data_IF_461944692086
#
_entry.id   IF_461944692086
#
_cell.length_a   1.000
_cell.length_b   1.000
_cell.length_c   1.000
_cell.angle_alpha   90.00
_cell.angle_beta   90.00
_cell.angle_gamma   90.00
#
_symmetry.space_group_name_H-M   'P 1'
#
loop_
_entity.id
_entity.type
_entity.pdbx_description
1 polymer ?
#
# COMPACT_ATOMS: atom_id res chain seq x y z
N UNK A 1 -62.88 -41.42 -41.85
CA UNK A 1 -61.40 -42.18 -41.48
C UNK A 1 -60.74 -40.94 -40.94
N UNK A 2 -60.50 -40.51 -39.73
CA UNK A 2 -60.06 -39.55 -38.99
C UNK A 2 -58.52 -39.86 -38.98
N UNK A 3 -58.00 -39.06 -39.74
CA UNK A 3 -56.19 -39.40 -39.49
C UNK A 3 -55.94 -38.50 -38.51
N UNK A 4 -55.27 -38.82 -37.73
CA UNK A 4 -54.16 -38.48 -35.92
C UNK A 4 -53.11 -38.71 -36.80
N UNK A 5 -52.76 -37.19 -37.27
CA UNK A 5 -50.96 -37.12 -36.68
C UNK A 5 -50.43 -36.86 -35.83
N UNK A 6 -49.86 -37.64 -35.04
CA UNK A 6 -48.93 -37.61 -34.05
C UNK A 6 -47.41 -36.95 -34.75
N UNK A 7 -47.76 -35.88 -33.76
CA UNK A 7 -47.22 -35.04 -33.54
C UNK A 7 -45.41 -35.23 -32.81
N UNK A 8 -43.99 -35.93 -33.22
CA UNK A 8 -43.31 -36.81 -32.68
C UNK A 8 -43.39 -35.34 -31.96
N UNK A 9 -42.59 -35.09 -30.64
CA UNK A 9 -41.70 -34.86 -29.26
C UNK A 9 -40.54 -34.82 -30.12
N UNK A 10 -40.08 -33.57 -30.98
CA UNK A 10 -38.45 -33.30 -30.73
C UNK A 10 -38.06 -33.79 -29.44
N UNK A 11 -37.23 -34.63 -29.88
CA UNK A 11 -35.81 -34.74 -28.77
C UNK A 11 -35.22 -33.89 -28.45
N UNK A 12 -35.71 -33.19 -27.10
CA UNK A 12 -34.75 -32.18 -26.74
C UNK A 12 -33.18 -33.05 -26.90
N UNK A 13 -32.28 -31.83 -27.52
CA UNK A 13 -30.70 -32.14 -27.64
C UNK A 13 -30.64 -31.80 -25.69
N UNK A 14 -29.59 -33.13 -25.61
CA UNK A 14 -29.63 -33.31 -23.60
C UNK A 14 -28.48 -31.66 -23.60
N UNK A 15 -29.07 -30.83 -22.50
CA UNK A 15 -28.24 -29.72 -21.99
C UNK A 15 -26.60 -29.58 -21.96
N UNK A 16 -26.43 -30.76 -22.38
CA UNK A 16 -24.53 -31.27 -22.38
C UNK A 16 -23.96 -31.20 -23.57
N UNK A 17 -23.68 -29.72 -24.15
CA UNK A 17 -23.00 -29.40 -25.21
C UNK A 17 -21.51 -28.67 -24.51
N UNK A 18 -20.85 -28.61 -23.35
CA UNK A 18 -19.86 -28.12 -23.10
C UNK A 18 -19.04 -28.84 -24.06
N UNK A 19 -18.19 -27.43 -24.59
CA UNK A 19 -17.26 -27.16 -25.64
C UNK A 19 -15.97 -26.72 -25.28
N UNK A 20 -14.56 -27.18 -25.84
CA UNK A 20 -13.48 -26.39 -25.35
C UNK A 20 -13.67 -24.85 -25.67
N UNK A 21 -14.64 -24.63 -27.00
CA UNK A 21 -14.94 -23.16 -26.71
C UNK A 21 -15.46 -21.93 -25.97
N UNK A 22 -16.07 -22.34 -24.83
CA UNK A 22 -16.74 -22.31 -24.02
C UNK A 22 -15.97 -21.58 -22.96
N UNK A 23 -16.30 -20.06 -22.28
CA UNK A 23 -15.57 -19.81 -21.63
C UNK A 23 -15.45 -20.24 -20.20
N UNK A 24 -14.40 -20.58 -19.70
CA UNK A 24 -14.28 -21.66 -18.41
C UNK A 24 -14.94 -20.58 -17.39
N UNK A 25 -15.53 -21.42 -15.88
CA UNK A 25 -16.14 -20.79 -15.08
C UNK A 25 -15.39 -21.52 -13.75
N UNK A 26 -14.46 -20.70 -12.67
CA UNK A 26 -14.52 -21.30 -11.82
C UNK A 26 -15.97 -21.43 -10.25
N UNK A 27 -15.98 -22.39 -9.94
CA UNK A 27 -17.13 -22.36 -9.39
C UNK A 27 -16.90 -22.42 -7.67
N UNK A 28 -15.50 -22.67 -7.62
CA UNK A 28 -14.83 -23.00 -5.87
C UNK A 28 -13.35 -23.14 -6.35
N UNK A 29 -12.49 -22.01 -5.51
CA UNK A 29 -13.21 -21.33 -4.60
C UNK A 29 -13.93 -20.12 -4.88
N UNK A 30 -14.88 -19.42 -3.87
CA UNK A 30 -15.51 -18.74 -4.25
C UNK A 30 -16.22 -17.94 -2.92
N UNK A 31 -16.21 -16.31 -2.57
CA UNK A 31 -16.29 -15.41 -1.97
C UNK A 31 -17.59 -15.78 -1.36
N UNK A 32 -18.23 -15.42 -0.71
CA UNK A 32 -19.68 -15.92 0.06
C UNK A 32 -20.51 -13.85 0.01
N UNK A 33 -19.25 -13.30 -0.30
CA UNK A 33 -19.99 -11.81 -0.20
C UNK A 33 -20.40 -11.71 -2.36
N UNK A 34 -19.38 -12.63 -3.37
CA UNK A 34 -19.44 -12.38 -4.14
C UNK A 34 -18.99 -11.11 -5.03
N UNK A 35 -18.28 -10.76 -4.19
CA UNK A 35 -17.01 -9.21 -4.66
C UNK A 35 -15.74 -9.05 -4.47
N UNK A 36 -14.95 -10.31 -3.67
CA UNK A 36 -13.76 -9.76 -2.98
C UNK A 36 -12.75 -11.27 -3.69
N UNK A 37 -11.37 -10.74 -2.81
CA UNK A 37 -10.34 -11.66 -2.92
C UNK A 37 -11.10 -13.08 -1.86
N UNK A 38 -10.22 -14.31 -1.78
CA UNK A 38 -10.30 -14.82 -0.58
C UNK A 38 -9.26 -14.89 0.05
N UNK A 39 -8.43 -15.18 0.97
CA UNK A 39 -7.37 -15.46 1.91
C UNK A 39 -7.46 -16.96 2.75
N UNK A 40 -6.10 -17.57 2.34
CA UNK A 40 -5.91 -18.64 2.93
C UNK A 40 -4.86 -17.86 4.23
N UNK A 41 -5.08 -18.49 5.43
CA UNK A 41 -4.22 -18.12 6.84
C UNK A 41 -3.68 -19.85 7.24
N UNK A 42 -2.56 -19.89 6.58
CA UNK A 42 -1.64 -21.39 7.24
C UNK A 42 -0.93 -20.65 8.46
N UNK A 43 -1.26 -21.43 9.38
CA UNK A 43 -0.91 -21.06 10.25
C UNK A 43 0.55 -21.72 10.71
N UNK A 44 1.68 -21.96 10.12
CA UNK A 44 3.30 -21.92 10.17
C UNK A 44 3.19 -22.49 8.77
N UNK A 45 4.72 -22.47 8.14
CA UNK A 45 5.66 -23.47 6.78
C UNK A 45 5.13 -24.51 6.84
N UNK A 46 4.62 -25.44 7.84
CA UNK A 46 4.55 -26.59 8.05
C UNK A 46 3.34 -27.02 7.76
N UNK A 47 2.51 -26.16 7.67
CA UNK A 47 1.05 -26.54 7.06
C UNK A 47 0.97 -26.16 5.28
N UNK A 48 0.41 -26.84 4.60
CA UNK A 48 0.54 -26.89 3.52
C UNK A 48 -0.75 -26.07 2.98
N UNK A 49 -0.68 -25.28 1.96
CA UNK A 49 -2.01 -24.79 1.04
C UNK A 49 -2.60 -26.37 0.57
N UNK A 50 -3.70 -26.42 1.30
CA UNK A 50 -4.63 -27.57 0.23
C UNK A 50 -6.00 -27.75 0.02
N UNK A 51 -6.60 -27.44 -0.77
CA UNK A 51 -7.72 -26.90 -1.33
C UNK A 51 -7.99 -27.61 -3.33
N UNK A 52 -8.95 -27.22 -3.28
CA UNK A 52 -9.30 -28.00 -4.53
C UNK A 52 -10.54 -26.79 -5.86
N UNK A 53 -10.17 -26.75 -6.71
CA UNK A 53 -10.97 -25.89 -7.55
C UNK A 53 -12.01 -26.83 -8.26
N UNK A 54 -13.04 -26.27 -8.36
CA UNK A 54 -14.23 -26.58 -9.07
C UNK A 54 -14.46 -26.10 -10.70
N UNK A 55 -14.51 -26.30 -11.51
CA UNK A 55 -14.36 -25.16 -12.87
C UNK A 55 -15.52 -26.16 -13.72
N UNK A 56 -15.97 -25.33 -15.11
CA UNK A 56 -16.35 -25.90 -15.69
C UNK A 56 -16.73 -25.33 -17.09
N UNK A 57 -16.46 -25.90 -18.33
CA UNK A 57 -16.51 -27.13 -18.70
C UNK A 57 -15.02 -27.83 -18.23
N UNK A 58 -15.43 -28.79 -17.07
CA UNK A 58 -14.37 -29.40 -16.52
C UNK A 58 -13.31 -30.09 -17.15
N UNK A 59 -13.84 -31.04 -18.42
CA UNK A 59 -13.13 -31.65 -19.05
C UNK A 59 -12.15 -31.22 -20.10
N UNK A 60 -12.29 -29.66 -20.46
CA UNK A 60 -11.87 -29.01 -21.36
C UNK A 60 -10.67 -27.80 -20.43
N UNK A 61 -10.92 -27.78 -19.13
CA UNK A 61 -10.35 -27.09 -18.56
C UNK A 61 -9.15 -27.54 -17.29
N UNK A 62 -7.41 -26.81 -17.75
CA UNK A 62 -6.76 -27.13 -16.91
C UNK A 62 -6.54 -25.73 -15.71
N UNK A 63 -6.58 -25.89 -14.86
CA UNK A 63 -6.24 -25.17 -13.98
C UNK A 63 -4.85 -24.29 -13.27
N UNK A 64 -4.37 -23.17 -13.00
CA UNK A 64 -3.09 -23.26 -13.21
C UNK A 64 -2.94 -22.19 -12.00
N UNK A 65 -2.48 -22.19 -10.79
CA UNK A 65 -1.95 -21.96 -9.15
C UNK A 65 -0.47 -20.45 -9.86
N UNK A 66 -0.64 -19.43 -9.43
CA UNK A 66 0.13 -18.49 -9.57
C UNK A 66 -0.10 -18.03 -7.70
N UNK A 67 1.36 -17.55 -7.55
CA UNK A 67 1.69 -16.91 -6.36
C UNK A 67 2.48 -16.01 -6.69
N UNK A 68 2.13 -14.41 -6.28
CA UNK A 68 3.08 -13.36 -7.22
C UNK A 68 3.49 -13.45 -8.55
N UNK A 69 2.55 -13.44 -9.45
CA UNK A 69 2.56 -13.97 -10.81
C UNK A 69 3.26 -14.94 -10.88
N UNK A 70 4.10 -16.20 -10.18
CA UNK A 70 4.50 -17.43 -10.64
C UNK A 70 3.68 -18.18 -10.65
N UNK A 71 3.78 -19.26 -12.03
CA UNK A 71 3.19 -20.54 -11.97
C UNK A 71 3.65 -21.96 -10.48
N UNK A 72 3.17 -21.98 -9.80
CA UNK A 72 4.08 -22.80 -8.33
C UNK A 72 2.87 -24.29 -8.77
N UNK A 73 1.59 -24.49 -9.32
CA UNK A 73 0.82 -25.12 -9.89
C UNK A 73 0.14 -25.75 -10.73
N UNK A 74 -0.41 -26.80 -11.22
CA UNK A 74 -1.11 -26.80 -12.22
C UNK A 74 -1.98 -28.19 -12.27
N UNK A 75 -2.91 -27.99 -11.82
CA UNK A 75 -4.10 -28.94 -11.26
C UNK A 75 -5.21 -28.58 -10.78
N UNK A 76 -6.37 -29.65 -10.38
CA UNK A 76 -7.58 -29.20 -9.69
C UNK A 76 -7.51 -29.19 -8.09
N UNK A 77 -6.42 -29.78 -7.73
CA UNK A 77 -6.18 -30.39 -6.68
C UNK A 77 -4.64 -29.47 -5.94
N UNK A 78 -4.53 -28.70 -5.37
CA UNK A 78 -3.27 -28.23 -4.58
C UNK A 78 -2.52 -28.81 -3.29
N UNK A 79 -1.80 -29.34 -2.72
CA UNK A 79 -1.32 -29.20 -1.39
C UNK A 79 0.39 -29.23 -1.53
N UNK A 80 1.03 -27.46 -1.54
CA UNK A 80 2.31 -27.13 -1.68
C UNK A 80 2.13 -26.54 0.27
N UNK A 81 3.58 -26.53 0.69
CA UNK A 81 4.03 -25.80 1.53
C UNK A 81 4.98 -24.68 0.87
N UNK A 82 5.08 -23.58 1.74
CA UNK A 82 5.32 -22.03 1.57
C UNK A 82 6.42 -21.91 2.63
N UNK A 83 7.25 -20.94 2.34
CA UNK A 83 7.63 -19.71 3.38
C UNK A 83 6.56 -19.12 4.01
N UNK A 84 7.15 -18.55 5.19
CA UNK A 84 6.26 -17.73 5.93
C UNK A 84 6.54 -16.48 5.34
N UNK A 85 5.60 -15.66 4.62
CA UNK A 85 4.90 -14.28 4.16
C UNK A 85 3.81 -14.59 3.02
N UNK A 86 2.70 -13.18 2.75
CA UNK A 86 2.03 -12.91 2.03
C UNK A 86 2.10 -13.09 1.05
N UNK A 87 1.41 -13.61 0.35
CA UNK A 87 1.55 -13.89 -0.95
C UNK A 87 0.42 -13.55 -2.10
N UNK A 88 0.33 -12.95 -3.15
CA UNK A 88 -1.14 -12.33 -3.74
C UNK A 88 -1.10 -13.90 -4.76
N UNK A 89 -2.01 -14.79 -4.82
CA UNK A 89 -2.66 -15.64 -5.02
C UNK A 89 -3.78 -15.33 -6.63
N UNK A 90 -3.18 -16.16 -7.53
CA UNK A 90 -4.18 -15.90 -8.77
C UNK A 90 -4.32 -17.56 -9.01
N UNK A 91 -5.37 -18.14 -9.34
CA UNK A 91 -6.00 -19.42 -9.42
C UNK A 91 -6.68 -18.82 -11.31
N UNK A 92 -5.89 -19.56 -12.46
CA UNK A 92 -6.51 -19.41 -13.18
C UNK A 92 -6.88 -20.58 -14.26
N UNK A 93 -8.16 -20.64 -14.81
CA UNK A 93 -8.85 -21.46 -15.36
C UNK A 93 -8.67 -21.40 -16.94
N UNK A 94 -7.80 -22.37 -18.09
CA UNK A 94 -7.74 -22.31 -18.88
C UNK A 94 -8.33 -22.77 -19.98
N UNK A 95 -9.26 -23.21 -20.79
CA UNK A 95 -9.57 -24.23 -21.77
C UNK A 95 -8.62 -24.40 -22.62
N UNK A 96 -9.06 -25.27 -23.98
CA UNK A 96 -7.82 -26.06 -24.98
C UNK A 96 -8.22 -25.04 -25.94
N UNK A 97 -9.65 -24.30 -26.04
CA UNK A 97 -9.12 -23.01 -26.86
C UNK A 97 -8.48 -21.66 -26.60
N UNK A 98 -7.86 -21.72 -25.44
CA UNK A 98 -7.27 -20.64 -25.03
C UNK A 98 -8.09 -19.07 -24.29
N UNK A 99 -9.24 -19.80 -23.80
CA UNK A 99 -10.28 -18.37 -22.92
C UNK A 99 -9.85 -19.17 -21.67
N UNK A 100 -9.52 -17.86 -20.98
CA UNK A 100 -9.36 -17.86 -19.47
C UNK A 100 -10.08 -17.07 -18.53
N UNK A 101 -10.32 -17.70 -17.72
CA UNK A 101 -11.36 -16.68 -16.04
C UNK A 101 -10.10 -16.55 -14.65
N UNK A 102 -10.21 -16.03 -14.05
CA UNK A 102 -8.96 -15.76 -13.11
C UNK A 102 -10.20 -15.65 -11.79
N UNK A 103 -9.36 -15.70 -10.83
CA UNK A 103 -10.13 -16.23 -9.22
C UNK A 103 -8.69 -15.43 -8.48
N UNK A 104 -8.96 -13.85 -7.77
CA UNK A 104 -7.45 -13.51 -6.97
C UNK A 104 -7.93 -14.05 -5.78
N UNK A 105 -6.97 -13.69 -4.97
CA UNK A 105 -6.92 -14.13 -3.25
C UNK A 105 -5.40 -13.75 -2.57
N UNK A 106 -5.72 -14.18 -1.43
CA UNK A 106 -4.44 -13.75 -0.96
C UNK A 106 -3.95 -15.23 0.21
N UNK A 107 -2.48 -15.79 0.35
CA UNK A 107 -2.12 -16.89 0.93
C UNK A 107 -1.12 -16.22 2.16
N UNK A 108 -1.78 -16.01 3.24
CA UNK A 108 -0.63 -16.02 4.50
C UNK A 108 -0.05 -17.03 4.78
N UNK A 109 0.88 -17.31 5.35
CA UNK A 109 2.07 -18.42 5.80
C UNK A 109 2.45 -17.92 7.21
N UNK A 110 1.89 -17.82 8.17
CA UNK A 110 2.54 -17.35 9.47
C UNK A 110 4.10 -17.81 9.41
N UNK A 111 4.80 -17.25 10.25
CA UNK A 111 5.94 -17.55 10.46
C UNK A 111 5.95 -18.41 12.40
N UNK A 112 6.52 -19.05 12.53
CA UNK A 112 7.06 -19.55 13.96
C UNK A 112 7.46 -18.38 14.69
N UNK A 113 6.99 -18.10 15.70
CA UNK A 113 8.07 -17.00 17.12
C UNK A 113 9.06 -16.96 17.24
N UNK A 114 9.47 -17.75 17.23
CA UNK A 114 11.17 -18.33 16.61
C UNK A 114 11.89 -18.07 15.65
N UNK A 115 11.09 -17.82 14.43
CA UNK A 115 11.99 -17.85 12.87
C UNK A 115 12.08 -15.78 13.02
N UNK A 116 13.79 -16.19 12.35
CA UNK A 116 13.81 -14.84 11.81
C UNK A 116 12.49 -14.55 11.01
N UNK A 117 12.31 -13.18 11.03
CA UNK A 117 10.69 -12.89 10.27
C UNK A 117 11.23 -11.20 10.26
N UNK A 118 10.73 -10.91 8.53
CA UNK A 118 10.61 -9.07 8.29
C UNK A 118 9.11 -9.39 7.19
N UNK A 119 8.54 -8.52 7.71
CA UNK A 119 7.17 -8.01 6.64
C UNK A 119 7.97 -6.92 5.63
N UNK A 120 7.57 -7.13 4.33
CA UNK A 120 7.49 -5.81 3.59
C UNK A 120 6.97 -4.91 4.56
N UNK A 121 7.66 -3.52 4.26
CA UNK A 121 6.93 -2.13 4.47
C UNK A 121 5.83 -2.17 3.44
N UNK A 122 4.61 -1.40 3.76
CA UNK A 122 3.23 -1.18 2.80
C UNK A 122 3.72 -0.42 1.27
N UNK A 123 4.76 0.40 1.36
CA UNK A 123 5.15 0.80 0.33
C UNK A 123 6.03 0.34 -0.37
N UNK A 124 6.57 -1.08 0.11
CA UNK A 124 7.32 -2.19 -0.72
C UNK A 124 8.70 -1.74 0.10
N UNK A 125 9.43 -2.60 -0.37
CA UNK A 125 11.08 -2.66 0.05
C UNK A 125 11.90 -2.07 -1.32
N UNK A 126 12.44 -0.67 -0.87
CA UNK A 126 13.34 -0.27 -1.86
C UNK A 126 15.04 -0.27 -1.77
N UNK A 127 15.93 -0.87 -2.24
CA UNK A 127 17.56 -1.04 -2.35
C UNK A 127 18.00 -0.75 -3.34
N UNK A 128 18.92 0.23 -3.06
CA UNK A 128 20.45 0.53 -3.91
C UNK A 128 21.16 -0.18 -3.62
N UNK A 129 21.91 -0.46 -4.73
CA UNK A 129 23.52 -1.47 -4.60
C UNK A 129 24.63 -0.52 -4.05
N UNK A 130 25.28 -0.94 -3.59
CA UNK A 130 26.28 -0.28 -2.95
C UNK A 130 26.05 0.41 -1.67
N UNK A 131 24.80 0.96 -1.03
CA UNK A 131 23.74 1.55 -0.16
C UNK A 131 23.82 0.59 1.05
N UNK A 132 24.10 0.61 1.91
CA UNK A 132 23.63 0.44 3.42
C UNK A 132 22.21 0.58 3.40
N UNK A 133 21.61 -0.42 3.68
CA UNK A 133 20.22 -0.46 3.86
C UNK A 133 19.64 -1.52 5.13
N UNK A 134 18.63 -0.95 5.73
CA UNK A 134 18.30 -1.70 6.69
C UNK A 134 16.83 -2.61 6.90
N UNK A 135 16.59 -3.36 7.08
CA UNK A 135 15.57 -4.38 7.41
C UNK A 135 15.28 -4.64 8.68
N UNK A 136 13.91 -4.22 8.71
CA UNK A 136 13.43 -4.45 10.12
C UNK A 136 12.69 -5.46 10.36
N UNK A 137 12.55 -6.24 11.64
CA UNK A 137 11.61 -7.58 11.62
C UNK A 137 11.70 -7.94 13.45
N UNK A 138 11.60 -9.35 13.41
CA UNK A 138 12.20 -10.12 14.46
C UNK A 138 13.16 -10.89 14.37
N UNK A 139 13.99 -11.21 15.44
CA UNK A 139 14.58 -12.54 15.38
C UNK A 139 16.24 -12.77 14.42
N UNK A 140 16.01 -11.35 14.06
CA UNK A 140 17.08 -10.84 12.92
C UNK A 140 18.52 -11.31 13.67
N UNK A 141 19.15 -11.37 14.30
CA UNK A 141 19.65 -11.44 15.06
C UNK A 141 20.56 -13.17 14.86
N UNK A 142 19.61 -13.92 14.22
CA UNK A 142 20.20 -15.37 13.77
C UNK A 142 20.49 -15.05 12.52
N UNK A 143 19.78 -14.50 11.80
CA UNK A 143 20.19 -14.35 10.36
C UNK A 143 21.65 -14.70 9.97
N UNK A 144 22.20 -15.63 9.12
CA UNK A 144 23.75 -15.78 9.16
C UNK A 144 24.21 -14.33 7.51
N UNK A 145 22.93 -15.11 6.66
CA UNK A 145 22.52 -14.73 5.30
C UNK A 145 21.78 -13.96 4.91
N UNK A 146 21.84 -12.70 3.86
CA UNK A 146 20.37 -12.37 2.88
C UNK A 146 20.75 -12.75 1.68
N UNK A 147 19.94 -13.69 1.05
CA UNK A 147 20.09 -13.60 0.07
C UNK A 147 18.73 -13.08 -1.21
N UNK A 148 18.74 -12.91 -2.54
CA UNK A 148 18.29 -12.40 -3.62
C UNK A 148 17.78 -13.30 -4.52
N UNK A 149 16.76 -13.84 -5.00
CA UNK A 149 16.42 -15.01 -6.38
C UNK A 149 15.36 -14.11 -7.01
N UNK A 150 15.64 -14.43 -7.95
CA UNK A 150 14.35 -14.62 -8.87
C UNK A 150 12.72 -14.89 -9.14
N UNK A 151 13.45 -16.36 -8.76
CA UNK A 151 12.04 -17.13 -8.64
C UNK A 151 11.95 -17.71 -6.95
N UNK A 152 10.44 -17.68 -6.98
CA UNK A 152 9.64 -18.12 -5.61
C UNK A 152 10.41 -18.67 -4.68
N UNK A 153 11.32 -20.27 -4.89
CA UNK A 153 11.29 -21.39 -4.44
C UNK A 153 13.21 -20.91 -4.05
N UNK A 154 13.85 -19.59 -4.27
CA UNK A 154 15.04 -19.61 -3.82
C UNK A 154 15.98 -20.17 -4.53
N UNK A 155 15.56 -20.65 -6.02
CA UNK A 155 17.18 -21.25 -7.19
C UNK A 155 17.51 -20.70 -8.06
N UNK A 156 17.11 -19.50 -8.16
CA UNK A 156 17.41 -18.66 -9.10
C UNK A 156 18.17 -17.76 -8.24
N UNK A 157 19.51 -17.71 -7.80
CA UNK A 157 20.14 -17.15 -6.65
C UNK A 157 21.06 -16.10 -7.67
N UNK A 158 20.41 -14.40 -7.49
CA UNK A 158 20.91 -13.33 -7.52
C UNK A 158 22.14 -12.67 -6.91
N UNK A 159 22.34 -12.65 -5.64
CA UNK A 159 23.47 -12.78 -4.61
C UNK A 159 22.88 -12.91 -3.56
N UNK A 160 23.66 -13.50 -2.77
CA UNK A 160 23.91 -13.51 -1.45
C UNK A 160 25.02 -12.43 -0.48
N UNK A 161 24.66 -12.15 0.60
CA UNK A 161 25.19 -11.31 1.55
C UNK A 161 25.45 -11.37 3.25
N UNK A 162 26.23 -11.21 3.56
CA UNK A 162 25.89 -11.15 5.33
C UNK A 162 25.95 -9.88 6.19
N UNK A 163 25.13 -10.03 6.72
CA UNK A 163 24.57 -8.55 7.71
C UNK A 163 26.01 -7.65 8.12
N UNK A 164 25.99 -6.55 7.70
CA UNK A 164 26.86 -5.54 8.27
C UNK A 164 26.73 -5.54 9.63
N UNK A 165 25.95 -5.33 9.63
CA UNK A 165 25.04 -5.16 11.78
C UNK A 165 23.95 -5.86 11.46
N UNK A 166 23.75 -6.49 12.86
CA UNK A 166 22.06 -7.19 13.44
C UNK A 166 21.99 -7.23 14.73
N UNK A 167 20.86 -6.80 15.14
CA UNK A 167 19.94 -7.53 16.39
C UNK A 167 18.78 -7.81 15.71
N UNK A 168 18.14 -7.97 16.81
CA UNK A 168 16.64 -8.92 16.65
C UNK A 168 15.53 -8.09 16.19
N UNK A 169 15.89 -6.83 16.21
CA UNK A 169 14.79 -6.12 15.66
C UNK A 169 15.20 -5.76 14.33
N UNK A 170 16.33 -5.81 13.82
CA UNK A 170 16.73 -5.18 12.34
C UNK A 170 17.92 -5.28 12.05
N UNK A 171 18.72 -5.31 10.97
CA UNK A 171 19.77 -5.81 10.53
C UNK A 171 19.83 -4.64 9.39
N UNK A 172 21.51 -5.01 8.75
CA UNK A 172 21.92 -4.00 7.71
C UNK A 172 22.60 -4.65 6.57
N UNK A 173 22.51 -4.76 5.42
CA UNK A 173 22.77 -5.04 4.33
C UNK A 173 23.51 -4.12 3.70
N UNK A 174 24.33 -4.43 2.49
CA UNK A 174 25.34 -3.82 1.37
C UNK A 174 24.91 -4.48 0.14
N UNK A 175 23.93 -4.70 -0.54
CA UNK A 175 24.02 -5.00 -2.16
C UNK A 175 24.87 -5.24 -2.74
N UNK A 176 25.71 -6.01 -3.80
CA UNK A 176 26.64 -5.87 -4.33
C UNK A 176 26.04 -5.55 -5.63
N UNK A 177 27.09 -4.93 -6.83
CA UNK A 177 26.28 -4.36 -8.16
C UNK A 177 25.19 -5.66 -8.48
N UNK A 178 23.80 -5.19 -8.56
CA UNK A 178 22.68 -6.11 -8.75
C UNK A 178 21.34 -5.05 -9.60
N UNK A 179 21.54 -5.90 -10.63
CA UNK A 179 20.44 -5.41 -11.82
C UNK A 179 19.02 -4.42 -11.36
N UNK A 180 18.64 -3.21 -11.72
CA UNK A 180 17.05 -3.30 -11.58
C UNK A 180 16.60 -4.42 -11.49
N UNK A 181 15.46 -4.82 -11.13
CA UNK A 181 13.89 -5.41 -10.53
C UNK A 181 13.47 -5.97 -9.51
N UNK A 182 12.47 -6.58 -9.42
CA UNK A 182 11.94 -7.30 -8.64
C UNK A 182 12.38 -8.23 -8.10
N UNK A 183 12.65 -8.71 -6.24
CA UNK A 183 13.61 -9.95 -6.56
C UNK A 183 12.30 -10.83 -4.82
N UNK A 184 12.87 -11.67 -4.73
CA UNK A 184 12.37 -12.33 -3.31
C UNK A 184 13.43 -12.09 -2.34
N UNK A 185 13.14 -11.53 -1.14
CA UNK A 185 13.66 -11.69 -0.56
C UNK A 185 14.01 -12.69 0.21
N UNK A 186 14.99 -13.62 1.07
CA UNK A 186 15.32 -14.70 1.79
C UNK A 186 16.08 -14.07 3.23
N UNK A 187 15.62 -15.10 4.06
CA UNK A 187 16.80 -14.69 4.99
C UNK A 187 16.86 -15.95 5.31
N UNK A 188 18.43 -16.06 5.70
CA UNK A 188 19.02 -17.37 6.26
C UNK A 188 19.48 -17.57 7.25
N UNK A 189 19.58 -18.72 8.31
CA UNK A 189 19.87 -18.54 9.75
C UNK A 189 21.39 -19.75 9.20
N UNK A 190 22.42 -19.92 10.68
CA UNK A 190 23.49 -20.37 10.36
C UNK A 190 23.43 -21.92 10.00
N UNK A 191 22.07 -22.92 10.19
CA UNK A 191 21.82 -23.78 9.92
C UNK A 191 21.42 -24.31 8.40
N UNK A 192 21.34 -23.18 7.47
CA UNK A 192 21.24 -22.76 6.31
C UNK A 192 19.45 -23.18 6.47
N UNK A 193 18.86 -23.03 6.78
CA UNK A 193 17.26 -22.65 6.99
C UNK A 193 17.12 -21.72 6.16
N UNK A 194 15.84 -21.40 5.10
CA UNK A 194 15.57 -20.25 4.55
C UNK A 194 14.18 -20.22 4.89
N UNK A 195 14.49 -18.61 5.26
CA UNK A 195 12.89 -18.17 5.62
C UNK A 195 12.29 -17.00 4.60
N UNK A 196 11.19 -16.70 4.45
CA UNK A 196 10.78 -15.41 3.15
C UNK A 196 10.40 -14.66 4.07
N UNK A 197 11.08 -13.16 3.47
CA UNK A 197 10.53 -11.94 3.59
C UNK A 197 10.42 -11.07 2.83
N UNK A 198 9.11 -11.34 1.66
CA UNK A 198 8.43 -11.00 0.86
C UNK A 198 9.43 -10.69 -0.44
N UNK A 199 9.36 -9.37 -1.09
CA UNK A 199 9.44 -9.18 -2.09
C UNK A 199 10.65 -7.92 -2.24
N UNK A 200 11.50 -7.68 -2.74
CA UNK A 200 12.60 -6.32 -2.85
C UNK A 200 12.10 -5.43 -4.06
N UNK A 201 12.31 -4.48 -4.57
CA UNK A 201 12.70 -3.50 -5.59
C UNK A 201 14.10 -3.06 -5.61
N UNK A 202 15.09 -3.45 -6.21
CA UNK A 202 16.53 -2.95 -6.59
C UNK A 202 16.44 -2.29 -7.51
N UNK A 203 16.97 -0.74 -7.35
CA UNK A 203 16.83 0.31 -8.40
C UNK A 203 18.40 1.15 -8.42
N UNK A 204 19.06 0.88 -9.36
CA UNK A 204 20.67 1.27 -9.76
C UNK A 204 20.86 2.65 -9.80
N UNK A 205 19.34 4.01 -9.29
CA UNK A 205 19.64 5.55 -8.98
C UNK A 205 18.95 5.37 -7.67
N UNK A 206 19.08 6.82 -7.42
CA UNK A 206 18.39 7.04 -6.14
C UNK A 206 16.73 7.15 -5.75
N UNK A 207 16.08 7.37 -5.14
CA UNK A 207 14.66 6.56 -5.50
C UNK A 207 14.04 7.81 -4.00
N UNK A 208 13.02 8.80 -4.47
CA UNK A 208 11.98 8.84 -3.71
C UNK A 208 11.02 7.99 -3.63
N UNK A 209 10.58 7.76 -2.07
CA UNK A 209 9.32 7.39 -1.40
C UNK A 209 7.85 7.92 -1.55
N UNK A 210 8.08 9.20 -0.54
CA UNK A 210 7.10 9.89 -0.11
C UNK A 210 7.40 11.68 -0.46
N UNK A 211 7.07 12.57 -0.07
CA UNK A 211 6.60 13.92 0.61
C UNK A 211 6.93 14.59 -0.72
N UNK A 212 6.76 13.93 -2.12
CA UNK A 212 6.71 15.29 -3.15
C UNK A 212 5.12 15.12 -3.40
N UNK A 213 4.57 14.62 -3.12
CA UNK A 213 3.19 14.37 -3.68
C UNK A 213 1.92 16.01 -3.32
N UNK A 214 3.12 16.58 -2.70
CA UNK A 214 2.42 18.17 -2.82
C UNK A 214 3.83 18.79 -1.51
N UNK A 215 3.52 20.21 -1.91
CA UNK A 215 4.45 21.57 -1.29
C UNK A 215 3.04 22.63 -0.80
N UNK A 216 3.98 23.11 -0.06
CA UNK A 216 3.30 24.64 0.47
C UNK A 216 4.61 26.20 0.18
N UNK A 217 3.88 27.12 -1.05
CA UNK A 217 5.19 27.91 -1.33
C UNK A 217 5.85 28.48 -0.10
N UNK A 218 6.89 29.29 -0.44
CA UNK A 218 7.73 29.77 0.74
C UNK A 218 8.51 28.42 2.07
N UNK A 219 7.81 27.26 2.11
CA UNK A 219 8.01 26.54 3.59
C UNK A 219 9.20 25.79 3.18
N UNK A 220 9.35 24.76 4.51
CA UNK A 220 10.25 23.90 4.68
C UNK A 220 9.65 22.59 3.80
N UNK A 221 10.19 22.31 2.73
CA UNK A 221 9.75 20.81 1.61
C UNK A 221 10.59 20.00 2.26
N UNK A 222 10.36 18.92 2.88
CA UNK A 222 10.77 18.06 3.32
C UNK A 222 10.47 16.21 2.12
N UNK A 223 11.21 16.00 1.26
CA UNK A 223 11.34 14.65 0.32
C UNK A 223 12.43 13.42 1.32
N UNK A 224 11.84 12.36 1.27
CA UNK A 224 11.58 11.18 1.96
C UNK A 224 12.48 10.16 0.92
N UNK A 225 13.20 9.11 1.05
CA UNK A 225 13.68 8.05 -0.14
C UNK A 225 15.08 7.26 0.33
N UNK A 226 15.60 7.04 -0.32
CA UNK A 226 16.38 6.09 -0.73
C UNK A 226 17.85 6.54 -1.01
N UNK A 227 18.86 6.49 -0.40
CA UNK A 227 20.17 7.06 -1.31
C UNK A 227 20.19 8.21 -2.11
N UNK A 228 19.81 9.58 -1.02
CA UNK A 228 19.21 10.90 -2.05
C UNK A 228 20.35 11.83 -1.44
N UNK A 229 21.68 11.24 -0.34
CA UNK A 229 22.67 11.80 -0.11
C UNK A 229 23.92 12.72 -1.30
N UNK A 230 23.22 12.03 -2.46
CA UNK A 230 23.94 12.70 -3.30
C UNK A 230 23.27 13.51 -4.34
N UNK A 231 21.65 14.23 -3.92
CA UNK A 231 20.84 14.61 -4.73
C UNK A 231 21.73 16.48 -5.14
N UNK A 232 22.01 16.88 -6.42
CA UNK A 232 22.47 18.20 -6.24
C UNK A 232 21.43 19.23 -6.79
N UNK A 233 19.89 18.55 -6.82
CA UNK A 233 19.04 19.87 -8.01
C UNK A 233 17.55 18.53 -7.79
N UNK A 234 16.92 19.78 -7.51
CA UNK A 234 15.16 19.62 -7.56
C UNK A 234 15.10 20.61 -8.50
N UNK A 235 14.04 20.17 -9.25
CA UNK A 235 13.18 20.93 -10.54
C UNK A 235 12.26 21.30 -9.88
N UNK A 236 11.14 22.13 -10.50
CA UNK A 236 9.69 22.12 -10.45
C UNK A 236 9.35 22.61 -11.44
N UNK A 237 8.52 22.34 -12.52
CA UNK A 237 8.29 22.64 -14.15
C UNK A 237 9.95 23.08 -14.56
N UNK A 238 9.81 24.71 -14.43
CA UNK A 238 11.32 25.16 -14.73
C UNK A 238 11.80 25.84 -13.91
N UNK A 239 11.52 25.63 -12.92
CA UNK A 239 12.59 26.57 -11.79
C UNK A 239 13.16 25.02 -11.27
N UNK A 240 14.86 25.54 -11.17
CA UNK A 240 15.63 24.99 -10.79
C UNK A 240 16.37 25.33 -9.28
N UNK A 241 15.99 24.08 -7.92
CA UNK A 241 16.46 24.38 -6.64
C UNK A 241 17.99 23.98 -6.65
N UNK A 242 18.61 24.39 -5.92
CA UNK A 242 19.61 23.88 -5.71
C UNK A 242 20.27 23.98 -4.39
N UNK A 243 19.55 25.18 -3.71
CA UNK A 243 19.80 24.83 -2.13
C UNK A 243 19.14 24.32 -1.48
N UNK A 244 19.60 23.24 -1.37
CA UNK A 244 19.03 21.67 -0.37
C UNK A 244 20.02 21.28 0.60
N UNK A 245 19.15 20.57 1.35
CA UNK A 245 20.32 19.60 2.33
C UNK A 245 19.88 18.38 1.94
N UNK A 246 20.32 17.59 1.18
CA UNK A 246 20.45 16.11 1.38
C UNK A 246 21.10 14.73 2.32
N UNK A 247 20.37 14.06 2.21
CA UNK A 247 20.93 13.04 3.77
C UNK A 247 20.73 12.15 3.09
N UNK A 248 21.11 10.88 3.71
CA UNK A 248 20.83 9.29 2.71
C UNK A 248 19.66 8.74 2.86
N UNK A 249 18.84 9.62 3.63
CA UNK A 249 16.90 9.37 3.65
C UNK A 249 16.41 10.73 2.99
N UNK A 250 16.42 11.89 3.17
CA UNK A 250 15.78 12.88 3.00
C UNK A 250 16.50 14.06 1.89
N UNK A 251 15.48 14.65 1.14
CA UNK A 251 15.97 16.13 0.88
C UNK A 251 15.33 17.31 1.52
N UNK A 252 15.67 18.33 1.79
CA UNK A 252 15.34 19.22 2.71
C UNK A 252 15.43 20.12 1.99
N UNK A 253 14.41 21.57 1.11
CA UNK A 253 14.44 22.18 0.82
C UNK A 253 13.24 23.26 0.91
N UNK A 254 13.69 24.44 0.48
CA UNK A 254 12.46 25.66 0.51
C UNK A 254 11.68 25.29 -0.78
N UNK A 255 9.95 24.92 -1.02
CA UNK A 255 9.13 24.83 -1.76
C UNK A 255 9.14 26.30 -2.53
N UNK A 256 9.44 26.26 -3.70
CA UNK A 256 9.44 27.46 -4.81
C UNK A 256 8.06 28.39 -4.70
N UNK A 257 7.94 29.56 -4.97
CA UNK A 257 6.68 29.92 -4.82
C UNK A 257 6.21 29.55 -6.69
N UNK A 258 4.81 28.64 -6.64
CA UNK A 258 4.30 27.91 -7.28
C UNK A 258 2.86 28.50 -7.71
N UNK A 259 1.85 28.38 -8.79
CA UNK A 259 0.79 28.94 -8.91
C UNK A 259 -0.26 27.60 -8.37
N UNK A 260 -1.46 27.84 -7.76
CA UNK A 260 -2.29 26.87 -7.67
C UNK A 260 -2.43 25.99 -8.27
N UNK A 261 -2.00 24.27 -8.82
CA UNK A 261 -2.27 23.12 -9.49
C UNK A 261 -1.11 22.40 -9.14
N UNK A 262 -1.12 21.55 -9.86
CA UNK A 262 0.10 20.58 -10.63
C UNK A 262 0.60 20.53 -11.11
N UNK A 263 1.84 20.51 -10.75
CA UNK A 263 3.28 20.91 -10.94
C UNK A 263 4.16 19.64 -11.44
N UNK A 264 5.32 19.33 -12.07
CA UNK A 264 6.32 18.39 -12.31
C UNK A 264 7.49 18.33 -11.50
N UNK A 265 7.57 17.82 -10.87
CA UNK A 265 8.64 17.77 -10.45
C UNK A 265 9.66 16.76 -10.84
N UNK A 266 10.79 16.73 -10.83
CA UNK A 266 12.35 16.09 -11.20
C UNK A 266 13.78 16.22 -10.42
N UNK A 267 14.83 15.37 -10.01
CA UNK A 267 15.49 15.46 -9.60
C UNK A 267 16.44 14.83 -9.72
N UNK A 268 17.95 15.61 -9.70
CA UNK A 268 19.06 14.91 -10.22
C UNK A 268 20.09 14.54 -9.17
N UNK A 269 20.82 13.81 -9.19
CA UNK A 269 22.49 13.47 -8.71
C UNK A 269 23.45 14.45 -8.91
N UNK A 270 24.42 14.21 -8.33
CA UNK A 270 25.75 15.04 -8.58
C UNK A 270 26.35 14.78 -9.57
N UNK A 271 25.83 13.43 -10.23
CA UNK A 271 26.68 12.58 -11.58
C UNK A 271 25.95 13.05 -13.00
N UNK A 272 25.25 13.64 -12.23
CA UNK A 272 23.79 14.14 -13.73
C UNK A 272 22.79 13.14 -13.63
N UNK A 273 22.86 11.87 -12.70
CA UNK A 273 22.03 10.82 -13.39
C UNK A 273 20.26 11.39 -12.68
N UNK A 274 19.29 10.60 -12.71
CA UNK A 274 17.81 11.03 -12.81
C UNK A 274 17.55 10.31 -11.30
N UNK A 275 17.39 10.86 -10.43
CA UNK A 275 16.33 10.75 -9.02
C UNK A 275 15.21 9.92 -9.61
N UNK A 276 14.41 8.65 -9.12
CA UNK A 276 13.50 8.14 -9.61
C UNK A 276 12.61 8.51 -8.42
N UNK A 277 11.33 8.66 -8.80
CA UNK A 277 10.12 8.56 -8.56
C UNK A 277 8.86 7.04 -7.74
N UNK A 278 8.53 6.65 -6.69
CA UNK A 278 7.69 5.75 -6.78
C UNK A 278 6.28 6.04 -7.03
N UNK A 279 5.44 5.49 -7.52
CA UNK A 279 4.50 5.84 -7.90
C UNK A 279 3.41 5.14 -8.25
N UNK A 280 2.16 5.20 -8.18
CA UNK A 280 1.48 3.70 -8.60
C UNK A 280 1.39 3.26 -10.26
N UNK A 281 2.28 4.45 -11.22
CA UNK A 281 2.75 3.74 -12.01
C UNK A 281 4.15 2.78 -11.46
N UNK A 282 4.53 2.50 -11.02
CA UNK A 282 6.14 2.15 -10.64
C UNK A 282 7.41 3.32 -10.45
N UNK A 283 8.05 3.19 -10.47
CA UNK A 283 9.74 3.64 -10.65
C UNK A 283 9.67 4.94 -11.81
N UNK A 284 9.20 6.26 -12.29
CA UNK A 284 9.51 7.21 -12.99
C UNK A 284 10.72 8.15 -12.74
N UNK A 285 11.23 8.99 -13.66
CA UNK A 285 11.92 10.04 -13.73
C UNK A 285 11.33 10.93 -13.23
N UNK A 286 10.19 11.05 -13.49
CA UNK A 286 9.29 12.93 -12.91
C UNK A 286 8.45 12.07 -11.95
N UNK A 287 7.95 13.02 -11.25
CA UNK A 287 6.95 12.67 -10.65
C UNK A 287 5.74 14.44 -10.71
N UNK A 288 4.67 14.25 -9.61
CA UNK A 288 3.73 15.15 -9.82
C UNK A 288 4.14 15.95 -8.20
N UNK A 289 4.19 16.93 -8.19
CA UNK A 289 3.56 18.09 -7.03
C UNK A 289 2.44 18.62 -6.99
N UNK A 290 1.84 18.65 -6.05
CA UNK A 290 0.39 19.26 -5.91
C UNK A 290 0.58 20.91 -5.28
N UNK A 291 0.34 21.49 -5.33
CA UNK A 291 0.31 23.14 -4.94
C UNK A 291 -1.64 23.50 -4.48
N UNK A 292 -2.03 23.59 -3.22
CA UNK A 292 -2.96 23.59 -2.80
C UNK A 292 -3.10 25.39 -2.80
N UNK A 293 -4.59 25.79 -2.66
CA UNK A 293 -5.08 27.05 -2.33
C UNK A 293 -5.25 27.23 -0.37
N UNK A 294 -4.71 25.53 -0.33
CA UNK A 294 -5.30 25.46 1.69
C UNK A 294 -4.29 25.79 1.81
N UNK A 295 -3.96 26.59 3.00
CA UNK A 295 -3.27 26.31 4.31
C UNK A 295 -3.49 25.41 5.49
N UNK A 296 -1.94 24.56 6.14
CA UNK A 296 -2.44 23.59 6.89
C UNK A 296 -2.49 24.12 8.43
N UNK A 297 -3.43 24.02 8.99
CA UNK A 297 -3.86 23.96 10.28
C UNK A 297 -3.37 22.90 11.28
N UNK A 298 -3.55 21.67 10.67
CA UNK A 298 -2.38 20.81 11.56
C UNK A 298 -2.84 19.11 10.96
N UNK A 299 -1.65 18.21 11.04
CA UNK A 299 -1.50 17.13 10.14
C UNK A 299 -1.57 16.28 11.12
N UNK A 300 -1.91 14.81 10.79
CA UNK A 300 -1.80 13.45 11.04
C UNK A 300 -1.21 12.43 10.68
N UNK A 301 -1.08 11.03 10.79
CA UNK A 301 -2.31 10.46 11.17
C UNK A 301 -2.77 10.12 12.62
N UNK A 302 -3.79 10.74 12.65
CA UNK A 302 -4.69 10.13 14.14
C UNK A 302 -5.74 9.35 14.69
N UNK A 303 -5.92 8.26 14.93
CA UNK A 303 -7.05 7.70 15.18
C UNK A 303 -8.07 7.94 16.44
N UNK A 304 -8.98 8.40 16.00
CA UNK A 304 -10.27 9.16 16.97
C UNK A 304 -9.94 8.25 17.85
N UNK A 305 -10.55 8.28 19.54
CA UNK A 305 -10.58 7.37 20.60
C UNK A 305 -11.32 8.22 21.46
N UNK A 306 -12.15 9.12 21.32
CA UNK A 306 -12.89 10.09 22.57
C UNK A 306 -11.84 11.19 23.07
N UNK A 307 -10.50 11.31 23.09
CA UNK A 307 -9.34 11.60 23.37
C UNK A 307 -9.78 13.02 22.92
N UNK A 308 -9.93 14.51 23.51
CA UNK A 308 -9.09 15.81 23.17
C UNK A 308 -8.18 16.55 22.45
N UNK A 309 -7.62 15.79 23.09
CA UNK A 309 -5.98 15.85 23.02
C UNK A 309 -5.73 15.41 22.24
N UNK A 310 -6.21 14.53 21.91
CA UNK A 310 -5.39 13.49 20.47
C UNK A 310 -5.12 15.14 18.85
N UNK A 311 -6.49 15.71 18.56
CA UNK A 311 -6.67 16.68 17.39
C UNK A 311 -6.75 17.89 17.85
N UNK A 312 -6.22 18.53 18.34
CA UNK A 312 -6.31 19.75 19.04
C UNK A 312 -5.68 20.64 18.42
N UNK A 313 -6.17 22.05 17.98
CA UNK A 313 -5.24 23.29 17.54
C UNK A 313 -5.77 24.11 18.38
N UNK A 314 -4.45 24.80 18.95
CA UNK A 314 -4.58 26.00 19.49
C UNK A 314 -5.34 27.54 19.25
N UNK A 315 -5.70 28.36 20.27
CA UNK A 315 -6.55 29.60 19.87
C UNK A 315 -5.45 30.29 19.30
N UNK A 316 -4.11 29.99 19.24
CA UNK A 316 -3.15 31.20 18.72
C UNK A 316 -2.62 30.43 16.96
N UNK A 317 -2.86 28.89 16.59
CA UNK A 317 -2.76 28.66 15.47
C UNK A 317 -4.28 28.91 14.99
N UNK A 318 -5.33 28.83 15.63
CA UNK A 318 -6.56 29.53 14.74
C UNK A 318 -7.07 30.69 14.29
N UNK A 319 -6.16 31.64 15.29
CA UNK A 319 -5.71 33.07 14.75
C UNK A 319 -5.25 33.36 13.39
N UNK A 320 -4.78 32.62 12.89
CA UNK A 320 -4.01 32.80 11.69
C UNK A 320 -5.62 32.63 10.83
N UNK A 321 -6.73 31.91 10.82
CA UNK A 321 -7.66 31.55 10.13
C UNK A 321 -8.47 32.79 9.93
N UNK A 322 -8.78 33.46 8.91
CA UNK A 322 -9.84 34.80 8.41
C UNK A 322 -10.81 33.78 9.00
N UNK A 323 -11.82 35.50 8.97
CA UNK A 323 -12.97 34.73 9.66
C UNK A 323 -13.96 34.40 7.87
N UNK A 324 -14.99 33.36 7.61
CA UNK A 324 -15.52 33.34 6.45
C UNK A 324 -14.52 32.53 6.00
N UNK A 325 -13.25 31.95 6.57
CA UNK A 325 -12.61 30.72 6.07
C UNK A 325 -13.35 29.90 5.74
N UNK A 326 -13.18 28.40 4.63
CA UNK A 326 -13.64 27.13 4.56
C UNK A 326 -12.93 26.25 5.12
N UNK A 327 -12.97 25.68 6.11
CA UNK A 327 -12.05 24.64 7.10
C UNK A 327 -12.21 23.37 6.21
N UNK A 328 -11.07 22.48 6.12
CA UNK A 328 -11.66 20.98 5.26
C UNK A 328 -10.48 20.29 6.74
N UNK A 329 -11.47 19.23 6.44
CA UNK A 329 -10.84 17.91 7.63
C UNK A 329 -11.02 16.87 6.81
N UNK A 330 -9.39 15.98 6.58
CA UNK A 330 -9.30 14.88 6.09
C UNK A 330 -9.00 14.00 6.86
N UNK A 331 -10.11 12.73 6.26
CA UNK A 331 -10.21 11.52 7.33
C UNK A 331 -10.05 10.37 6.74
N UNK A 332 -10.08 9.23 6.89
CA UNK A 332 -10.09 7.76 6.99
C UNK A 332 -11.39 7.39 7.54
N UNK A 333 -11.93 6.29 6.97
CA UNK A 333 -13.37 5.36 7.84
C UNK A 333 -12.95 3.99 7.95
N UNK A 334 -11.52 3.68 8.68
CA UNK A 334 -11.10 2.46 9.25
C UNK A 334 -12.11 1.49 9.33
N UNK A 335 -12.08 -0.06 9.57
CA UNK A 335 -13.12 -0.71 10.22
C UNK A 335 -12.95 -0.74 11.43
N UNK A 336 -14.56 -0.36 11.77
CA UNK A 336 -14.77 0.23 13.71
C UNK A 336 -16.04 -0.32 13.90
N UNK A 337 -16.54 -0.80 15.58
CA UNK A 337 -17.72 -0.73 15.99
C UNK A 337 -18.84 0.21 15.58
N UNK A 338 -18.26 1.08 15.25
CA UNK A 338 -19.05 2.71 15.11
C UNK A 338 -18.47 4.13 14.76
N UNK A 339 -19.10 4.76 14.04
CA UNK A 339 -17.97 6.05 13.60
C UNK A 339 -19.30 7.07 13.97
N UNK A 340 -18.47 7.80 14.54
CA UNK A 340 -18.87 9.53 15.49
C UNK A 340 -18.34 10.23 15.40
N UNK A 341 -18.19 11.33 14.88
CA UNK A 341 -17.18 12.81 14.44
C UNK A 341 -17.83 14.17 15.35
N UNK A 342 -17.26 14.40 16.15
CA UNK A 342 -17.62 15.87 16.67
C UNK A 342 -16.14 16.96 16.76
N UNK A 343 -16.97 17.92 16.38
CA UNK A 343 -16.09 18.97 16.31
C UNK A 343 -16.48 20.10 17.33
N UNK A 344 -15.62 19.98 18.46
CA UNK A 344 -16.02 20.93 19.58
C UNK A 344 -14.82 21.71 20.22
N UNK A 345 -14.66 22.22 21.45
CA UNK A 345 -13.77 22.27 22.45
C UNK A 345 -13.21 21.04 23.02
N UNK A 346 -12.17 20.90 23.41
CA UNK A 346 -11.61 20.03 24.72
C UNK A 346 -12.52 19.13 25.55
N UNK A 347 -13.48 20.08 26.08
CA UNK A 347 -14.20 19.82 27.26
C UNK A 347 -15.94 19.71 26.84
N UNK A 348 -15.69 18.57 26.96
CA UNK A 348 -17.42 17.91 27.04
C UNK A 348 -18.50 18.86 26.97
N UNK A 349 -19.17 20.02 26.28
CA UNK A 349 -19.99 20.93 26.78
C UNK A 349 -21.19 20.76 25.71
N UNK A 350 -21.63 22.15 25.86
CA UNK A 350 -23.03 22.39 24.52
C UNK A 350 -22.50 23.11 23.21
N UNK A 351 -20.95 23.30 23.59
CA UNK A 351 -20.35 24.38 22.81
C UNK A 351 -19.64 23.44 21.83
N UNK A 352 -20.74 22.80 20.50
CA UNK A 352 -20.55 22.23 19.18
C UNK A 352 -20.11 23.05 18.26
N UNK A 353 -19.09 22.91 17.64
CA UNK A 353 -19.48 23.05 16.03
C UNK A 353 -20.58 22.25 15.04
N UNK A 354 -20.39 21.00 15.03
CA UNK A 354 -21.00 19.76 14.67
C UNK A 354 -20.74 18.46 15.22
N UNK A 355 -22.05 17.69 15.23
CA UNK A 355 -21.61 16.21 15.81
C UNK A 355 -22.52 15.55 14.85
N UNK A 356 -22.25 14.21 13.90
CA UNK A 356 -22.87 13.60 12.98
C UNK A 356 -22.00 12.22 13.64
N UNK A 357 -23.03 11.33 12.35
CA UNK A 357 -22.38 9.58 12.57
C UNK A 357 -21.46 9.91 10.84
N UNK A 358 -20.41 9.60 10.79
CA UNK A 358 -19.78 9.52 9.66
C UNK A 358 -19.87 7.84 9.16
N UNK A 359 -20.31 8.34 7.47
CA UNK A 359 -20.70 6.93 6.75
C UNK A 359 -19.59 7.21 5.04
N UNK A 360 -19.89 6.15 4.59
CA UNK A 360 -18.80 6.38 3.55
C UNK A 360 -19.66 6.85 2.55
N UNK A 361 -20.70 7.62 3.03
CA UNK A 361 -21.42 8.90 1.81
C UNK A 361 -21.03 10.50 2.68
N UNK A 362 -20.36 10.31 3.40
CA UNK A 362 -19.96 11.86 4.31
C UNK A 362 -18.94 12.24 3.61
N UNK A 363 -19.26 13.64 3.21
CA UNK A 363 -18.03 14.02 2.05
C UNK A 363 -16.57 14.07 2.91
N UNK A 364 -15.26 13.73 1.98
CA UNK A 364 -13.95 14.38 2.39
C UNK A 364 -13.12 14.45 1.09
N UNK A 365 -12.86 16.14 1.54
CA UNK A 365 -12.55 16.49 3.06
C UNK A 365 -14.72 16.89 3.37
N UNK A 366 -14.45 16.72 4.94
CA UNK A 366 -15.53 17.27 5.78
C UNK A 366 -15.15 19.10 5.92
N UNK A 367 -16.29 19.88 5.46
CA UNK A 367 -16.30 21.10 5.53
C UNK A 367 -16.97 22.01 6.16
N UNK A 368 -16.62 22.76 7.25
CA UNK A 368 -16.82 24.03 8.14
C UNK A 368 -16.39 25.29 7.67
N UNK A 369 -17.14 26.52 7.76
CA UNK A 369 -17.09 28.02 7.32
C UNK A 369 -16.71 28.70 8.90
N UNK A 370 -15.65 28.71 9.26
CA UNK A 370 -14.85 29.47 10.36
C UNK A 370 -15.72 30.72 10.63
N UNK A 371 -17.03 31.04 11.42
CA UNK A 371 -17.77 31.81 11.39
C UNK A 371 -17.40 32.90 13.11
N UNK A 372 -17.77 33.82 13.34
CA UNK A 372 -17.95 34.72 14.35
C UNK A 372 -17.79 33.59 15.99
N UNK A 373 -19.65 32.71 15.34
CA UNK A 373 -19.64 31.37 16.62
C UNK A 373 -18.65 30.42 16.84
N UNK A 374 -18.01 29.93 15.60
CA UNK A 374 -16.85 29.01 16.11
C UNK A 374 -15.38 29.72 16.43
N UNK A 375 -15.22 31.03 16.08
CA UNK A 375 -14.35 31.99 17.02
C UNK A 375 -14.50 32.13 17.93
N UNK A 376 -15.78 32.43 18.45
CA UNK A 376 -16.52 32.90 19.96
C UNK A 376 -15.60 31.84 20.81
N UNK A 377 -16.38 30.36 20.41
CA UNK A 377 -15.63 28.89 21.18
C UNK A 377 -14.32 28.48 21.19
N UNK A 378 -13.46 29.39 20.47
CA UNK A 378 -11.83 29.11 20.33
C UNK A 378 -11.63 30.11 21.68
N UNK A 379 -12.34 30.89 21.30
CA UNK A 379 -11.51 32.26 22.60
C UNK A 379 -11.68 32.33 23.40
N UNK A 380 -13.12 31.44 23.81
CA UNK A 380 -13.48 31.42 25.07
C UNK A 380 -12.61 29.91 25.66
N UNK A 381 -12.45 29.01 24.83
CA UNK A 381 -11.66 28.09 25.35
C UNK A 381 -10.42 27.27 25.44
N UNK A 382 -9.63 28.16 24.74
CA UNK A 382 -8.54 28.34 23.97
C UNK A 382 -7.81 27.10 23.13
N UNK A 383 -9.02 26.57 22.48
CA UNK A 383 -8.68 25.45 21.19
C UNK A 383 -9.27 25.21 20.26
N UNK A 384 -9.54 24.40 19.52
CA UNK A 384 -10.51 24.01 18.35
C UNK A 384 -10.36 22.27 18.70
N UNK A 385 -11.01 21.44 18.90
CA UNK A 385 -10.91 20.28 18.65
C UNK A 385 -11.41 19.14 17.91
N UNK A 386 -11.39 18.13 17.31
CA UNK A 386 -11.78 17.13 16.74
C UNK A 386 -11.64 15.55 17.94
N UNK A 387 -12.91 15.24 18.38
CA UNK A 387 -13.44 14.52 18.99
C UNK A 387 -13.96 13.14 18.45
N UNK A 388 -14.01 11.57 18.70
CA UNK A 388 -14.63 10.66 18.02
C UNK A 388 -14.08 9.76 18.20
N UNK A 389 -14.71 8.67 17.21
CA UNK A 389 -14.55 7.01 17.29
C UNK A 389 -14.76 6.57 16.16
N UNK A 390 -13.72 5.82 15.65
CA UNK A 390 -13.79 4.89 14.54
C UNK A 390 -12.72 5.65 13.24
N UNK A 391 -12.91 7.54 13.19
CA UNK A 391 -12.11 7.65 12.15
C UNK A 391 -10.46 7.87 12.29
N UNK A 392 -9.79 7.89 11.23
CA UNK A 392 -8.45 8.27 11.26
C UNK A 392 -8.51 9.85 10.64
N UNK A 393 -8.38 11.24 11.62
CA UNK A 393 -8.06 12.21 11.36
C UNK A 393 -6.68 12.29 10.37
N UNK A 394 -6.42 12.79 8.90
CA UNK A 394 -5.31 13.43 8.23
C UNK A 394 -4.80 14.30 8.10
N UNK A 395 -5.50 15.40 7.79
CA UNK A 395 -5.14 16.72 8.06
C UNK A 395 -6.07 17.73 8.52
N UNK A 396 -5.92 18.74 8.52
CA UNK A 396 -6.78 19.89 8.49
C UNK A 396 -6.36 21.07 7.95
N UNK A 397 -7.49 21.71 7.28
CA UNK A 397 -6.51 22.83 6.14
C UNK A 397 -7.46 23.96 5.94
N UNK A 398 -7.64 25.51 6.10
CA UNK A 398 -8.42 26.03 5.54
C UNK A 398 -8.27 26.75 3.98
N UNK A 399 -9.23 27.36 3.33
CA UNK A 399 -9.14 28.06 2.41
C UNK A 399 -9.80 29.49 2.10
#
# INVERSE_FOLDING_TARGET
MLAITLVGCKQETPFDTQSPDDAPLILRPYNESGTGSFTYNLANPDTPLFDSVTVTPSRYTTVNWYLDDVLVYTGLKIEMYFPAGTYALTIEAVTQAGKSTKRTGTVVVNPYDTDPYSAAPAAGRHFVPKAEMSISGRNLSKVASVRLTRDFYGIDLVCSVEPTYKEDAFLTIVLPDTPDGKYYLRLMDADNAIYGAGEINVHNSSVVLSGFEGCEPGKEWIITGVSLQNVASVTVDDKVITELVATETTVTLTAPELEVGEHTISMKNQDGTDVLFITDEGAVAQGKTVVSAETTLWEGPVALDWNADLVNISAAKMAEVPLGSTILVYFEIPEAEYHNMRITTPWWGDDLVAQFDVTGETPNPLTFTYDDRCKGIVDMVGSWSIVGFGETINKITFK
#
